data_IF_588461879298
#
_entry.id   IF_588461879298
#
_cell.length_a   1.000
_cell.length_b   1.000
_cell.length_c   1.000
_cell.angle_alpha   90.00
_cell.angle_beta   90.00
_cell.angle_gamma   90.00
#
_symmetry.space_group_name_H-M   'P 1'
#
loop_
_entity.id
_entity.type
_entity.pdbx_description
1 polymer ?
#
# COMPACT_ATOMS: atom_id res chain seq x y z
N UNK A 1 2.03 11.59 -2.40
CA UNK A 1 2.83 10.51 -2.15
C UNK A 1 2.74 9.89 -3.07
N UNK A 2 1.52 8.67 -3.93
CA UNK A 2 1.66 8.07 -4.44
C UNK A 2 1.26 8.92 -5.87
N UNK A 3 2.07 8.85 -6.71
CA UNK A 3 1.09 9.44 -7.99
C UNK A 3 1.65 8.51 -9.15
N UNK A 4 0.53 6.87 -9.12
CA UNK A 4 1.11 6.14 -10.14
C UNK A 4 -0.09 5.84 -11.00
N UNK A 5 0.45 5.58 -12.54
CA UNK A 5 -1.16 4.95 -13.58
C UNK A 5 -1.09 3.50 -13.25
N UNK A 6 -2.22 3.21 -13.02
CA UNK A 6 -3.16 1.71 -12.65
C UNK A 6 -2.47 1.36 -13.68
N UNK A 7 -1.37 1.36 -15.37
CA UNK A 7 -0.55 0.10 -15.98
C UNK A 7 0.65 0.20 -15.01
N UNK A 8 1.22 1.25 -14.75
CA UNK A 8 2.60 1.30 -13.72
C UNK A 8 2.20 0.35 -12.70
N UNK A 9 1.36 0.34 -12.14
CA UNK A 9 0.96 -0.50 -10.63
C UNK A 9 1.06 -2.01 -11.44
N UNK A 10 0.28 -2.32 -12.15
CA UNK A 10 -0.18 -3.63 -12.34
C UNK A 10 1.66 -4.03 -13.01
N UNK A 11 2.38 -3.17 -14.20
CA UNK A 11 3.67 -3.87 -14.45
C UNK A 11 4.63 -4.07 -13.32
N UNK A 12 4.28 -3.22 -12.35
CA UNK A 12 5.26 -3.47 -11.39
C UNK A 12 5.04 -4.94 -10.32
N UNK A 13 3.91 -5.15 -10.32
CA UNK A 13 3.14 -6.28 -9.80
C UNK A 13 3.74 -7.37 -10.60
N UNK A 14 3.55 -7.03 -11.97
CA UNK A 14 3.60 -8.64 -12.01
C UNK A 14 5.39 -9.14 -12.84
N UNK A 15 6.35 -7.53 -12.77
CA UNK A 15 7.33 -8.24 -12.72
C UNK A 15 7.88 -8.83 -11.33
N UNK A 16 7.45 -8.36 -10.27
CA UNK A 16 8.35 -8.65 -9.02
C UNK A 16 7.35 -10.06 -8.78
N UNK A 17 6.73 -10.84 -9.67
CA UNK A 17 6.03 -12.02 -8.73
C UNK A 17 4.65 -12.23 -8.07
N UNK A 18 4.80 -10.75 -7.28
CA UNK A 18 4.25 -10.85 -6.31
C UNK A 18 2.37 -10.37 -6.84
N UNK A 19 1.37 -11.17 -6.29
CA UNK A 19 0.20 -10.78 -6.97
C UNK A 19 -0.44 -9.42 -6.03
N UNK A 20 -0.92 -8.71 -7.01
CA UNK A 20 -2.03 -7.42 -6.70
C UNK A 20 -3.50 -7.86 -6.31
N UNK A 21 -3.59 -8.57 -4.57
CA UNK A 21 -4.47 -8.57 -3.93
C UNK A 21 -5.57 -7.42 -3.57
N UNK A 22 -6.48 -7.67 -3.76
CA UNK A 22 -7.14 -6.53 -2.88
C UNK A 22 -7.14 -6.03 -1.81
N UNK A 23 -6.17 -6.79 -0.46
CA UNK A 23 -5.44 -5.75 0.31
C UNK A 23 -4.55 -5.40 0.18
N UNK A 24 -3.37 -6.03 -0.70
CA UNK A 24 -2.91 -4.22 -1.13
C UNK A 24 -2.96 -3.04 -2.23
N UNK A 25 -4.38 -3.23 -2.85
CA UNK A 25 -4.75 -2.48 -3.46
C UNK A 25 -5.55 -1.58 -2.86
N UNK A 26 -6.31 -2.27 -1.68
CA UNK A 26 -6.78 -1.17 -0.44
C UNK A 26 -5.75 -0.41 0.12
N UNK A 27 -4.15 -0.53 0.48
CA UNK A 27 -3.34 0.10 1.07
C UNK A 27 -2.89 0.97 0.23
N UNK A 28 -2.61 0.71 -1.22
CA UNK A 28 -2.29 1.74 -2.10
C UNK A 28 -2.90 2.68 -2.54
N UNK A 29 -4.51 2.28 -2.49
CA UNK A 29 -5.40 3.69 -2.69
C UNK A 29 -5.55 4.52 -1.36
N UNK A 30 -5.21 4.00 0.14
CA UNK A 30 -5.19 5.11 1.13
C UNK A 30 -4.17 5.19 0.86
N UNK A 31 -2.78 5.26 0.46
CA UNK A 31 -1.72 6.19 0.29
C UNK A 31 -1.93 7.27 -0.55
N UNK A 32 -2.67 7.14 -1.41
CA UNK A 32 -3.07 7.87 -2.34
C UNK A 32 -3.48 9.13 -1.69
N UNK A 33 -4.52 9.30 -0.33
CA UNK A 33 -4.99 10.14 0.49
C UNK A 33 -4.08 10.96 1.18
N UNK A 34 -2.50 10.42 1.53
CA UNK A 34 -1.84 11.46 2.08
C UNK A 34 -1.03 12.06 1.78
N UNK A 35 -0.27 13.43 2.08
CA UNK A 35 0.50 13.94 1.15
C UNK A 35 1.81 14.15 1.64
N UNK A 36 2.34 13.57 2.82
CA UNK A 36 4.02 13.33 3.21
C UNK A 36 4.11 11.74 3.61
N UNK A 37 4.57 11.37 4.21
CA UNK A 37 4.98 10.04 4.78
C UNK A 37 4.01 9.55 6.09
N UNK A 38 3.24 9.14 5.91
CA UNK A 38 1.68 8.62 7.08
C UNK A 38 2.96 7.45 7.69
N UNK A 39 2.35 6.99 8.93
CA UNK A 39 2.92 5.86 9.67
C UNK A 39 1.80 4.77 9.38
N UNK A 40 2.41 3.59 9.48
CA UNK A 40 1.53 2.62 9.14
C UNK A 40 0.51 2.64 9.82
N UNK A 41 0.07 3.06 11.01
CA UNK A 41 -1.30 3.16 11.95
C UNK A 41 -2.23 4.18 10.96
N UNK A 42 -1.62 5.17 10.88
CA UNK A 42 -2.52 6.04 9.74
C UNK A 42 -2.53 5.41 8.98
N UNK A 43 -2.45 4.85 7.96
CA UNK A 43 -2.42 3.84 6.55
C UNK A 43 -3.62 3.33 7.14
N UNK A 44 -3.30 2.19 8.47
CA UNK A 44 -4.37 1.87 8.91
C UNK A 44 -5.68 1.79 8.92
N UNK A 45 -5.85 2.92 9.62
CA UNK A 45 -7.02 3.51 10.15
C UNK A 45 -8.03 3.64 8.74
N UNK A 46 -6.91 4.31 7.99
CA UNK A 46 -8.00 4.82 6.56
C UNK A 46 -8.45 3.60 5.92
N UNK A 47 -7.26 2.24 6.21
CA UNK A 47 -8.06 0.83 5.17
C UNK A 47 -9.27 0.29 6.22
N UNK A 48 -9.20 0.38 7.32
CA UNK A 48 -9.89 -0.10 8.39
C UNK A 48 -11.70 1.21 7.77
N UNK A 49 -11.39 2.23 7.41
CA UNK A 49 -12.85 2.80 7.55
C UNK A 49 -13.90 1.60 5.99
N UNK A 50 -12.69 1.50 5.05
CA UNK A 50 -13.45 0.28 4.09
C UNK A 50 -13.57 -1.22 4.24
N UNK A 51 -12.73 -1.48 5.02
CA UNK A 51 -12.67 -2.87 5.40
C UNK A 51 -12.36 -2.77 6.97
N UNK A 52 -13.76 -3.46 7.74
CA UNK A 52 -13.13 -3.06 9.26
C UNK A 52 -13.00 -4.13 9.48
N UNK A 53 -12.55 -5.39 8.58
CA UNK A 53 -12.35 -6.79 9.28
C UNK A 53 -10.08 -6.74 9.06
N UNK A 54 -10.17 -6.01 7.92
CA UNK A 54 -8.31 -6.23 8.15
C UNK A 54 -7.57 -5.86 8.99
N UNK A 55 -6.34 -6.08 9.14
CA UNK A 55 -5.71 -6.52 10.66
C UNK A 55 -4.29 -5.62 10.15
N UNK A 56 -4.06 -4.86 11.44
CA UNK A 56 -2.80 -4.08 11.34
C UNK A 56 -1.67 -5.28 10.40
N UNK A 57 -1.49 -6.10 10.87
CA UNK A 57 -0.52 -6.88 10.21
C UNK A 57 -0.80 -7.09 9.05
N UNK A 58 -1.74 -7.03 7.83
CA UNK A 58 -2.25 -6.72 6.97
C UNK A 58 -1.40 -5.74 6.13
N UNK A 59 -1.97 -4.78 6.77
CA UNK A 59 -1.69 -3.59 6.10
C UNK A 59 -0.20 -3.49 6.53
N UNK A 60 0.52 -4.00 7.51
CA UNK A 60 2.06 -3.86 7.56
C UNK A 60 2.90 -4.79 6.41
N UNK A 61 2.35 -5.83 6.16
CA UNK A 61 2.66 -6.55 5.11
C UNK A 61 2.33 -6.25 3.86
N UNK A 62 1.49 -5.28 3.37
CA UNK A 62 1.26 -4.83 1.96
C UNK A 62 2.16 -3.78 2.04
N UNK A 63 2.67 -2.73 2.78
CA UNK A 63 3.16 -1.83 2.76
C UNK A 63 4.76 -2.48 2.86
N UNK A 64 5.21 -3.35 3.21
CA UNK A 64 6.55 -4.01 3.17
C UNK A 64 6.82 -4.33 1.45
N UNK A 65 5.35 -5.18 0.71
CA UNK A 65 5.70 -5.43 -0.90
C UNK A 65 5.76 -4.01 -1.49
N UNK A 66 4.77 -3.39 -1.25
CA UNK A 66 4.53 -2.19 -2.34
C UNK A 66 6.17 -1.55 -2.28
N UNK A 67 6.99 -1.14 -0.46
CA UNK A 67 7.93 -0.79 -1.18
C UNK A 67 9.39 -2.02 -1.89
N UNK A 68 9.20 -3.01 -1.40
CA UNK A 68 10.00 -4.08 -2.02
C UNK A 68 9.94 -3.64 -3.71
N UNK A 69 8.64 -3.72 -4.45
CA UNK A 69 8.94 -3.84 -6.02
C UNK A 69 9.00 -1.92 -6.20
N UNK A 70 8.97 -1.11 -5.40
CA UNK A 70 9.49 0.36 -5.82
C UNK A 70 8.09 1.23 -6.54
N UNK A 71 6.76 0.36 -5.50
CA UNK A 71 6.00 1.40 -5.69
C UNK A 71 5.52 3.04 -4.71
N UNK A 72 6.23 2.56 -3.53
CA UNK A 72 6.58 3.74 -2.56
C UNK A 72 7.74 3.49 -2.09
N UNK A 73 8.47 4.93 -2.29
CA UNK A 73 9.98 5.19 -1.62
C UNK A 73 10.70 4.67 -0.34
N UNK A 74 9.89 5.06 0.35
CA UNK A 74 9.93 4.65 1.90
C UNK A 74 9.14 4.81 2.60
N UNK A 75 9.03 4.48 3.21
CA UNK A 75 8.74 4.28 4.18
C UNK A 75 8.55 4.42 5.24
N UNK A 76 7.62 4.02 5.55
CA UNK A 76 7.15 3.85 7.15
C UNK A 76 7.45 3.24 7.74
N UNK A 77 8.04 4.51 9.04
CA UNK A 77 8.40 3.75 9.76
C UNK A 77 7.74 2.95 10.79
N UNK A 78 8.07 1.99 11.16
CA UNK A 78 7.22 1.22 12.43
C UNK A 78 7.97 1.67 13.61
#
# INVERSE_FOLDING_TARGET
MVSMLERDVREKFRRSGYTLTSQRRAVLEALKDFRGHPSAEEVYLVVKKRNPKVALGTVYQALSVLEEIGLILSLIHI
#
